data_IF_570721118615
#
_entry.id   IF_570721118615
#
_cell.length_a   1.000
_cell.length_b   1.000
_cell.length_c   1.000
_cell.angle_alpha   90.00
_cell.angle_beta   90.00
_cell.angle_gamma   90.00
#
_symmetry.space_group_name_H-M   'P 1'
#
loop_
_entity.id
_entity.type
_entity.pdbx_description
1 polymer ?
#
# COMPACT_ATOMS: atom_id res chain seq x y z
N UNK A 1 19.07 -27.17 1.55
CA UNK A 1 18.06 -26.91 0.46
C UNK A 1 17.73 -25.48 1.11
N UNK A 2 17.44 -24.86 -0.08
CA UNK A 2 16.90 -23.49 0.08
C UNK A 2 16.01 -22.91 0.77
N UNK A 3 15.75 -23.02 1.90
CA UNK A 3 14.58 -22.67 2.91
C UNK A 3 14.05 -21.04 2.02
N UNK A 4 14.18 -20.41 0.78
CA UNK A 4 13.14 -19.55 0.51
C UNK A 4 11.85 -20.03 0.18
N UNK A 5 10.96 -19.05 0.70
CA UNK A 5 9.85 -19.31 0.60
C UNK A 5 9.18 -19.31 -1.01
N UNK A 6 8.41 -19.74 -1.45
CA UNK A 6 7.77 -19.75 -2.49
C UNK A 6 7.06 -19.24 -3.49
N UNK A 7 6.42 -18.84 -4.16
CA UNK A 7 5.14 -17.83 -4.17
C UNK A 7 4.53 -17.89 -3.79
N UNK A 8 3.45 -19.12 -3.43
CA UNK A 8 2.60 -19.31 -3.16
C UNK A 8 2.51 -19.20 -1.40
N UNK A 9 3.89 -19.54 -0.62
CA UNK A 9 3.68 -19.19 0.94
C UNK A 9 3.90 -17.39 0.92
N UNK A 10 4.12 -16.67 0.03
CA UNK A 10 4.47 -15.37 0.32
C UNK A 10 3.04 -14.66 0.15
N UNK A 11 2.63 -13.63 1.42
CA UNK A 11 1.93 -13.04 1.88
C UNK A 11 2.12 -11.85 2.06
N UNK A 12 1.06 -10.88 2.29
CA UNK A 12 0.99 -9.68 2.87
C UNK A 12 -0.20 -9.54 3.89
N UNK A 13 -0.10 -9.42 5.00
CA UNK A 13 -0.92 -9.57 5.77
C UNK A 13 -1.23 -7.78 6.36
N UNK A 14 -2.33 -7.25 6.81
CA UNK A 14 -2.73 -5.96 7.13
C UNK A 14 -4.02 -5.75 8.32
N UNK A 15 -2.78 -5.63 9.37
CA UNK A 15 -4.11 -5.98 11.21
C UNK A 15 -4.31 -4.19 11.39
N UNK A 16 -5.52 -4.06 11.69
CA UNK A 16 -5.94 -2.47 12.06
C UNK A 16 -5.70 -2.94 13.51
N UNK A 17 -4.87 -2.04 14.13
CA UNK A 17 -4.99 -2.32 15.73
C UNK A 17 -5.43 -0.73 16.11
N UNK A 18 -7.03 -0.89 16.69
CA UNK A 18 -7.86 -0.18 17.22
C UNK A 18 -7.38 0.91 18.20
N UNK A 19 -6.32 -0.12 19.05
CA UNK A 19 -5.97 0.78 20.29
C UNK A 19 -4.97 1.49 20.21
N UNK A 20 -3.98 1.23 19.29
CA UNK A 20 -2.87 2.14 18.55
C UNK A 20 -3.04 3.21 17.25
N UNK A 21 -4.48 3.73 16.78
CA UNK A 21 -5.21 3.69 15.87
C UNK A 21 -3.77 3.78 14.28
N UNK A 22 -3.46 2.76 14.35
CA UNK A 22 -2.37 2.30 13.25
C UNK A 22 -2.72 0.93 12.43
N UNK A 23 -2.26 0.80 11.28
CA UNK A 23 -1.86 -0.99 10.76
C UNK A 23 -0.20 -1.27 11.07
N UNK A 24 -0.34 -2.73 11.20
CA UNK A 24 0.45 -3.14 11.16
C UNK A 24 0.76 -4.21 10.00
N UNK A 25 2.09 -3.91 9.40
CA UNK A 25 1.96 -4.72 7.64
C UNK A 25 2.67 -5.89 7.95
N UNK A 26 3.08 -7.07 8.14
CA UNK A 26 3.90 -8.28 7.78
C UNK A 26 3.83 -8.50 6.59
N UNK A 27 4.60 -8.54 5.79
CA UNK A 27 5.14 -8.54 4.51
C UNK A 27 6.23 -9.56 3.95
N UNK A 28 6.16 -11.02 3.28
CA UNK A 28 7.16 -11.88 2.54
C UNK A 28 7.12 -11.64 1.14
N UNK A 29 6.27 -10.63 0.69
CA UNK A 29 6.64 -10.18 -0.66
C UNK A 29 7.05 -8.74 -1.20
N UNK A 30 8.23 -9.43 -1.77
CA UNK A 30 9.64 -8.07 -2.29
C UNK A 30 9.01 -6.77 -2.55
N UNK A 31 8.16 -7.16 -3.69
CA UNK A 31 7.42 -6.16 -4.34
C UNK A 31 7.17 -5.11 -3.09
N UNK A 32 6.20 -5.67 -2.56
CA UNK A 32 5.57 -4.93 -0.82
C UNK A 32 6.30 -4.21 -0.65
N UNK A 33 7.20 -4.63 0.38
CA UNK A 33 8.93 -4.38 1.13
C UNK A 33 9.52 -3.39 0.62
N UNK A 34 9.86 -3.60 -0.88
CA UNK A 34 10.36 -2.26 -1.53
C UNK A 34 9.54 -1.09 -1.38
N UNK A 35 8.73 -1.23 -1.73
CA UNK A 35 7.42 0.17 -1.88
C UNK A 35 7.54 0.55 -0.41
N UNK A 36 7.34 0.00 0.58
CA UNK A 36 7.22 0.50 2.04
C UNK A 36 8.32 0.95 2.25
N UNK A 37 9.83 0.30 1.78
CA UNK A 37 11.03 0.85 2.70
C UNK A 37 10.79 1.98 1.98
N UNK A 38 10.43 2.42 0.37
CA UNK A 38 10.78 3.43 -0.78
C UNK A 38 9.67 5.10 -0.07
N UNK A 39 8.35 4.21 0.71
CA UNK A 39 7.49 5.33 1.43
C UNK A 39 8.10 5.55 2.81
N UNK A 40 8.79 5.19 3.20
CA UNK A 40 9.80 5.24 4.42
C UNK A 40 8.75 4.81 5.86
N UNK A 41 7.80 3.85 5.08
CA UNK A 41 6.83 3.22 6.07
C UNK A 41 8.23 2.80 7.73
N UNK A 42 7.87 3.11 8.75
CA UNK A 42 8.62 2.62 9.69
C UNK A 42 8.69 0.94 10.29
N UNK A 43 9.49 0.52 9.86
CA UNK A 43 10.09 -0.79 9.80
C UNK A 43 10.07 -1.00 11.43
N UNK A 44 9.47 -2.16 11.91
CA UNK A 44 9.84 -2.72 13.75
C UNK A 44 10.29 -3.99 13.16
N UNK A 45 10.18 -4.78 12.51
CA UNK A 45 10.96 -6.10 12.58
C UNK A 45 11.15 -6.44 10.71
N UNK A 46 12.25 -7.37 10.91
CA UNK A 46 13.26 -7.40 9.40
C UNK A 46 13.56 -9.12 9.40
N UNK A 47 12.67 -9.91 8.67
CA UNK A 47 13.57 -11.77 8.93
C UNK A 47 14.58 -11.40 8.13
N UNK A 48 15.66 -12.30 8.11
CA UNK A 48 16.70 -12.78 6.97
C UNK A 48 16.64 -13.80 6.88
N UNK A 49 16.65 -14.31 5.58
CA UNK A 49 17.17 -16.09 4.98
C UNK A 49 18.51 -16.50 5.61
N UNK A 50 19.29 -17.74 6.03
CA UNK A 50 20.94 -17.84 6.01
C UNK A 50 21.89 -16.83 5.44
N UNK A 51 21.27 -16.66 4.09
CA UNK A 51 22.46 -15.78 3.24
C UNK A 51 22.20 -14.65 3.35
N UNK A 52 21.22 -13.73 4.35
CA UNK A 52 21.82 -12.26 4.70
C UNK A 52 20.54 -11.80 3.77
N UNK A 53 19.56 -12.55 2.82
CA UNK A 53 18.25 -11.79 2.13
C UNK A 53 17.73 -11.53 3.07
N UNK A 54 16.62 -10.17 2.90
CA UNK A 54 15.53 -9.97 3.31
C UNK A 54 14.22 -11.15 2.92
N UNK A 55 14.00 -11.74 3.91
CA UNK A 55 12.84 -13.03 3.83
C UNK A 55 11.48 -12.11 4.31
N UNK A 56 11.29 -11.31 4.93
CA UNK A 56 10.32 -10.44 5.62
C UNK A 56 10.62 -9.47 5.97
N UNK A 57 9.46 -8.44 6.29
CA UNK A 57 9.56 -7.50 7.23
C UNK A 57 8.23 -7.10 7.91
N UNK A 58 8.12 -6.24 9.16
CA UNK A 58 7.08 -6.10 9.63
C UNK A 58 6.80 -4.52 9.48
N UNK A 59 5.75 -3.54 9.32
CA UNK A 59 6.05 -2.32 9.75
C UNK A 59 4.45 -1.88 10.25
N UNK A 60 4.68 -0.68 11.08
CA UNK A 60 3.85 0.45 11.72
C UNK A 60 3.84 1.66 10.73
N UNK A 61 2.61 1.82 10.10
CA UNK A 61 1.80 3.01 9.16
C UNK A 61 0.75 3.57 9.86
N UNK A 62 0.34 4.54 10.03
CA UNK A 62 -0.40 5.41 10.42
C UNK A 62 -2.14 5.19 9.23
N UNK A 63 -2.89 5.64 9.93
CA UNK A 63 -4.26 4.93 9.43
C UNK A 63 -4.59 5.78 7.65
N UNK A 64 -3.85 6.96 7.97
CA UNK A 64 -4.18 7.38 6.55
C UNK A 64 -3.37 6.26 5.30
N UNK A 65 -2.54 5.86 5.52
CA UNK A 65 -1.80 5.06 5.08
C UNK A 65 -2.43 3.71 3.87
N UNK A 66 -3.51 3.67 4.63
CA UNK A 66 -4.71 2.45 3.91
C UNK A 66 -6.09 2.87 3.88
N UNK A 67 -6.43 2.96 3.01
CA UNK A 67 -7.81 3.33 2.17
C UNK A 67 -8.21 1.86 1.87
N UNK A 68 -9.63 1.46 2.14
CA UNK A 68 -10.80 0.53 1.61
C UNK A 68 -11.68 1.56 0.46
N UNK A 69 -11.43 0.83 -0.62
CA UNK A 69 -12.10 1.48 -1.86
C UNK A 69 -13.48 1.01 -2.08
N UNK A 70 -14.27 1.58 -3.03
CA UNK A 70 -15.06 1.03 -3.31
C UNK A 70 -14.49 0.00 -4.55
N UNK A 71 -15.02 -1.64 -4.66
CA UNK A 71 -14.41 -2.28 -5.88
C UNK A 71 -15.39 -1.95 -7.11
N UNK A 72 -16.13 -1.92 -7.21
CA UNK A 72 -16.98 -0.69 -8.36
C UNK A 72 -16.36 0.64 -8.81
N UNK A 73 -15.78 0.51 -9.81
CA UNK A 73 -16.01 1.71 -10.59
C UNK A 73 -17.29 3.08 -10.95
N UNK A 74 -16.93 3.96 -10.19
CA UNK A 74 -18.63 5.11 -9.93
C UNK A 74 -18.65 4.73 -11.47
N UNK A 75 -19.81 4.68 -11.98
CA UNK A 75 -20.36 4.71 -13.48
C UNK A 75 -20.22 6.37 -13.80
N UNK A 76 -19.34 7.31 -14.51
CA UNK A 76 -19.83 8.45 -14.69
C UNK A 76 -20.38 8.83 -15.75
N UNK A 77 -21.53 9.65 -15.53
CA UNK A 77 -22.17 10.13 -17.09
C UNK A 77 -21.36 11.36 -17.82
N UNK A 78 -21.70 10.90 -18.93
CA UNK A 78 -21.24 12.22 -19.98
C UNK A 78 -21.09 13.48 -19.25
N UNK A 79 -22.36 14.10 -18.55
CA UNK A 79 -22.53 15.55 -18.24
C UNK A 79 -21.40 15.51 -17.13
N UNK A 80 -21.14 14.92 -15.82
CA UNK A 80 -20.65 14.81 -15.04
C UNK A 80 -18.83 15.29 -15.47
N UNK A 81 -18.68 14.37 -16.68
CA UNK A 81 -17.48 14.37 -17.34
C UNK A 81 -17.18 15.81 -17.75
N UNK A 82 -18.05 16.07 -18.48
CA UNK A 82 -18.40 17.63 -19.59
C UNK A 82 -17.63 18.59 -18.77
N UNK A 83 -18.98 18.66 -17.07
CA UNK A 83 -18.46 19.44 -15.86
C UNK A 83 -17.65 19.39 -15.31
N UNK A 84 -16.47 18.39 -15.34
CA UNK A 84 -15.26 18.41 -14.56
C UNK A 84 -14.42 18.58 -15.64
N UNK A 85 -14.78 18.45 -17.15
CA UNK A 85 -13.60 19.27 -17.75
C UNK A 85 -14.11 20.86 -17.89
N UNK A 86 -15.03 21.18 -17.53
CA UNK A 86 -14.89 22.67 -17.53
C UNK A 86 -14.78 23.48 -16.57
N UNK A 87 -15.10 22.74 -15.43
CA UNK A 87 -13.74 23.24 -14.27
C UNK A 87 -12.98 23.19 -14.36
N UNK A 88 -11.87 22.21 -14.71
CA UNK A 88 -10.65 22.04 -15.05
C UNK A 88 -10.11 23.30 -15.94
N UNK A 89 -10.92 23.52 -16.96
CA UNK A 89 -10.37 24.61 -17.76
C UNK A 89 -10.37 25.72 -17.45
N UNK A 90 -11.23 26.20 -16.86
CA UNK A 90 -11.72 27.11 -15.85
C UNK A 90 -10.46 27.80 -14.78
N UNK A 91 -9.97 26.99 -14.38
CA UNK A 91 -8.74 26.66 -13.09
C UNK A 91 -7.25 26.62 -13.81
N UNK A 92 -7.14 26.34 -15.34
CA UNK A 92 -6.41 26.38 -16.35
C UNK A 92 -6.03 28.16 -16.74
N UNK A 93 -7.29 28.24 -16.71
CA UNK A 93 -7.24 30.04 -17.88
C UNK A 93 -7.01 31.17 -16.82
N UNK A 94 -7.58 30.56 -14.95
CA UNK A 94 -7.36 32.01 -13.93
C UNK A 94 -5.67 31.49 -13.73
N UNK A 95 -4.89 30.71 -14.09
CA UNK A 95 -3.78 30.26 -13.70
C UNK A 95 -2.52 31.41 -14.81
#
# INVERSE_FOLDING_TARGET
>A
MSDKLIRAERETIIIYNELDDAYIIDSSVQKHIRRFDKLGYECTDTQLYDDGTVCSKSYRVPVRAISFRNPEKRKVTEEQRQAARERFAKMRAEK
#
